data_IF_162925709654
#
_entry.id   IF_162925709654
#
_cell.length_a   1.000
_cell.length_b   1.000
_cell.length_c   1.000
_cell.angle_alpha   90.00
_cell.angle_beta   90.00
_cell.angle_gamma   90.00
#
_symmetry.space_group_name_H-M   'P 1'
#
loop_
_entity.id
_entity.type
_entity.pdbx_description
1 polymer ?
#
# COMPACT_ATOMS: atom_id res chain seq x y z
N UNK A 1 8.49 -22.53 9.63
CA UNK A 1 8.96 -21.28 8.97
C UNK A 1 8.24 -20.62 8.05
N UNK A 2 8.12 -20.03 7.93
CA UNK A 2 6.66 -19.04 7.26
C UNK A 2 8.15 -17.86 6.03
N UNK A 3 8.54 -17.89 5.12
CA UNK A 3 9.19 -17.08 4.62
C UNK A 3 8.72 -16.17 4.16
N UNK A 4 8.72 -14.94 4.97
CA UNK A 4 7.80 -13.64 5.25
C UNK A 4 8.77 -12.35 3.81
N UNK A 5 9.47 -12.99 2.95
CA UNK A 5 10.09 -11.96 2.07
C UNK A 5 9.59 -12.47 0.54
N UNK A 6 8.58 -13.59 0.47
CA UNK A 6 7.67 -13.79 -0.75
C UNK A 6 6.83 -12.95 -1.05
N UNK A 7 6.18 -12.61 -2.22
CA UNK A 7 5.03 -12.17 -2.82
C UNK A 7 4.42 -13.35 -2.60
N UNK A 8 3.11 -13.18 -2.12
CA UNK A 8 1.75 -13.91 -2.19
C UNK A 8 0.88 -13.31 -2.97
N UNK A 9 0.30 -14.88 -3.72
CA UNK A 9 -0.68 -14.25 -4.97
C UNK A 9 -2.10 -14.11 -3.29
N UNK A 10 -2.55 -13.24 -3.59
CA UNK A 10 -4.02 -12.48 -2.48
C UNK A 10 -4.84 -13.53 -2.84
N UNK A 11 -5.72 -13.96 -2.29
CA UNK A 11 -7.00 -14.88 -2.20
C UNK A 11 -7.89 -14.00 -3.21
N UNK A 12 -8.19 -12.89 -3.27
CA UNK A 12 -9.49 -12.47 -3.81
C UNK A 12 -9.11 -12.19 -5.87
N UNK A 13 -8.42 -11.59 -5.86
CA UNK A 13 -7.40 -11.35 -6.99
C UNK A 13 -6.50 -12.33 -7.55
N UNK A 14 -5.66 -12.83 -6.93
CA UNK A 14 -4.31 -13.98 -7.79
C UNK A 14 -3.49 -13.08 -7.74
N UNK A 15 -3.29 -11.68 -7.34
CA UNK A 15 -2.25 -11.02 -7.89
C UNK A 15 -1.21 -11.18 -6.95
N UNK A 16 0.41 -11.29 -7.04
CA UNK A 16 1.17 -11.14 -6.58
C UNK A 16 1.17 -9.63 -5.30
N UNK A 17 0.98 -9.53 -4.02
CA UNK A 17 1.23 -8.37 -3.68
C UNK A 17 2.33 -8.01 -3.57
N UNK A 18 2.72 -6.62 -3.53
CA UNK A 18 4.86 -5.97 -2.92
C UNK A 18 4.16 -5.92 -1.22
N UNK A 19 5.12 -6.97 -1.17
CA UNK A 19 5.57 -6.80 0.40
C UNK A 19 5.77 -5.72 1.00
N UNK A 20 6.28 -4.41 0.67
CA UNK A 20 6.95 -3.13 0.99
C UNK A 20 7.14 -2.08 0.33
N UNK A 21 6.88 -0.90 0.39
CA UNK A 21 6.55 0.27 -0.14
C UNK A 21 8.23 -0.20 -1.38
N UNK A 22 9.28 -0.01 -1.36
CA UNK A 22 10.03 -0.49 -1.63
C UNK A 22 9.89 -1.57 -3.10
N UNK A 23 9.37 -2.66 -2.63
CA UNK A 23 8.84 -3.55 -3.88
C UNK A 23 7.54 -2.81 -4.83
N UNK A 24 6.59 -2.22 -4.11
CA UNK A 24 5.82 -1.90 -4.64
C UNK A 24 6.21 -0.48 -6.08
N UNK A 25 7.30 0.13 -5.66
CA UNK A 25 7.31 0.76 -6.33
C UNK A 25 8.97 0.12 -7.56
N UNK A 26 9.73 -0.83 -6.64
CA UNK A 26 10.08 -1.62 -7.83
C UNK A 26 9.08 -1.91 -8.91
N UNK A 27 7.85 -2.97 -8.61
CA UNK A 27 6.70 -3.04 -9.00
C UNK A 27 6.03 -2.10 -10.23
N UNK A 28 6.02 -1.02 -9.83
CA UNK A 28 5.70 0.03 -10.56
C UNK A 28 4.01 0.31 -10.84
N UNK A 29 4.26 0.90 -12.19
CA UNK A 29 2.96 1.49 -12.74
C UNK A 29 1.84 -0.26 -13.37
N UNK A 30 3.04 -0.43 -13.93
CA UNK A 30 2.46 -2.03 -14.85
C UNK A 30 1.85 -2.72 -13.59
N UNK A 31 2.14 -2.77 -12.36
CA UNK A 31 1.51 -3.91 -11.15
C UNK A 31 0.34 -3.09 -10.64
N UNK A 32 0.03 -2.19 -10.82
CA UNK A 32 -0.85 -1.10 -10.06
C UNK A 32 -1.98 -1.27 -10.98
N UNK A 33 -1.71 -1.17 -13.04
CA UNK A 33 -2.73 -1.62 -13.54
C UNK A 33 -3.07 -2.72 -13.48
N UNK A 34 -2.53 -3.57 -13.42
CA UNK A 34 -3.46 -5.23 -13.62
C UNK A 34 -3.75 -5.24 -11.90
N UNK A 35 -3.59 -4.83 -10.95
CA UNK A 35 -4.33 -4.89 -9.77
C UNK A 35 -5.66 -3.70 -10.11
N UNK A 36 -5.71 -2.63 -10.66
CA UNK A 36 -7.17 -1.84 -11.16
C UNK A 36 -7.76 -2.49 -11.99
N UNK A 37 -7.19 -3.04 -12.77
CA UNK A 37 -8.00 -3.74 -13.62
C UNK A 37 -8.69 -5.31 -13.29
N UNK A 38 -8.27 -5.75 -12.39
CA UNK A 38 -8.69 -6.82 -11.83
C UNK A 38 -9.37 -6.90 -10.57
N UNK A 39 -9.25 -5.29 -9.95
CA UNK A 39 -10.53 -5.30 -9.26
C UNK A 39 -11.72 -4.69 -9.77
N UNK A 40 -11.58 -4.16 -11.28
CA UNK A 40 -12.56 -3.49 -11.77
C UNK A 40 -13.09 -1.86 -11.65
N UNK A 41 -11.63 -1.08 -11.00
CA UNK A 41 -11.74 0.26 -10.66
C UNK A 41 -11.04 0.63 -11.98
N UNK A 42 -10.47 0.08 -12.37
CA UNK A 42 -9.88 0.94 -14.30
C UNK A 42 -10.39 0.26 -15.26
N UNK A 43 -10.86 0.70 -16.49
CA UNK A 43 -11.08 0.31 -17.46
C UNK A 43 -10.35 -0.60 -17.98
N UNK A 44 -10.41 -1.44 -19.09
CA UNK A 44 -9.40 -2.51 -19.65
C UNK A 44 -8.55 -1.44 -20.65
N UNK A 45 -9.12 -0.56 -21.03
CA UNK A 45 -8.71 0.50 -21.57
C UNK A 45 -7.63 1.22 -21.46
N UNK A 46 -7.73 1.65 -20.31
CA UNK A 46 -6.45 2.59 -19.80
C UNK A 46 -5.55 1.77 -19.04
N UNK A 47 -4.50 2.59 -18.49
CA UNK A 47 -3.25 2.25 -17.76
C UNK A 47 -2.94 3.38 -16.78
N UNK A 48 -2.04 2.71 -15.97
CA UNK A 48 -1.36 3.62 -15.20
C UNK A 48 -0.29 3.67 -15.92
N UNK A 49 -0.03 4.80 -16.24
CA UNK A 49 1.24 5.08 -17.07
C UNK A 49 2.80 5.55 -16.05
N UNK A 50 2.40 6.31 -14.99
CA UNK A 50 3.36 6.50 -14.06
C UNK A 50 3.24 6.27 -12.46
N UNK A 51 4.16 6.90 -11.87
CA UNK A 51 3.87 6.93 -10.16
C UNK A 51 4.44 8.39 -10.47
N UNK A 52 3.85 9.83 -10.35
CA UNK A 52 4.24 10.99 -10.11
C UNK A 52 5.02 11.49 -8.47
N UNK A 53 4.56 10.85 -7.57
CA UNK A 53 5.03 10.78 -6.36
C UNK A 53 4.63 10.09 -5.34
N UNK A 54 5.65 8.90 -4.90
CA UNK A 54 5.89 8.07 -3.81
C UNK A 54 6.18 9.00 -2.22
N UNK A 55 5.23 9.01 -1.52
CA UNK A 55 5.60 9.67 -0.04
C UNK A 55 5.08 8.60 1.06
N UNK A 56 6.15 8.15 1.98
CA UNK A 56 6.20 7.65 2.94
C UNK A 56 5.28 8.19 4.04
N UNK A 57 4.24 7.49 4.46
CA UNK A 57 3.98 7.98 5.89
C UNK A 57 4.36 7.73 7.24
N UNK A 58 5.33 8.44 8.23
CA UNK A 58 5.88 7.75 9.45
C UNK A 58 4.72 7.33 10.16
N UNK A 59 5.11 5.99 10.99
CA UNK A 59 4.31 6.06 11.82
C UNK A 59 4.61 6.42 13.11
N UNK A 60 4.38 7.45 13.21
CA UNK A 60 4.56 8.23 14.58
C UNK A 60 3.36 9.54 14.31
N UNK A 61 2.90 10.53 15.60
CA UNK A 61 2.44 11.31 15.28
C UNK A 61 1.02 10.89 15.42
N UNK A 62 0.57 11.67 14.30
CA UNK A 62 -1.01 11.46 14.06
C UNK A 62 -1.27 10.45 13.08
N UNK A 63 -0.17 10.72 12.54
CA UNK A 63 -0.07 9.48 10.86
C UNK A 63 -0.19 8.25 11.57
N UNK A 64 -0.35 7.60 12.77
CA UNK A 64 -0.42 6.61 13.35
C UNK A 64 -1.58 5.99 13.15
N UNK A 65 -2.49 5.99 13.17
CA UNK A 65 -4.01 6.20 13.15
C UNK A 65 -4.10 4.86 11.67
N UNK A 66 -4.90 3.90 12.42
CA UNK A 66 -5.52 3.02 11.02
C UNK A 66 -4.20 1.89 11.22
N UNK A 67 -3.88 1.55 12.50
CA UNK A 67 -3.34 -0.14 12.11
C UNK A 67 -1.70 0.71 11.62
N UNK A 68 -1.07 -0.54 12.05
CA UNK A 68 0.78 -0.71 12.15
C UNK A 68 1.47 -0.95 11.01
N UNK A 69 0.64 -1.07 9.89
CA UNK A 69 1.28 -1.47 8.63
C UNK A 69 1.92 0.01 7.41
N UNK A 70 3.04 -0.49 6.90
CA UNK A 70 3.39 1.15 5.87
C UNK A 70 2.65 1.50 5.38
N UNK A 71 2.51 2.51 5.32
CA UNK A 71 1.71 3.52 3.93
C UNK A 71 2.40 4.47 3.29
N UNK A 72 1.90 5.14 2.41
CA UNK A 72 2.36 5.76 1.80
C UNK A 72 1.02 6.91 1.36
N UNK A 73 1.46 7.56 0.53
CA UNK A 73 0.75 8.47 -0.54
C UNK A 73 1.42 8.26 -1.90
N UNK A 74 0.48 7.95 -2.88
CA UNK A 74 1.09 7.66 -4.16
C UNK A 74 0.61 8.69 -5.09
N UNK A 75 0.92 9.51 -5.71
CA UNK A 75 0.18 10.62 -6.64
C UNK A 75 0.63 9.75 -8.30
N UNK A 76 -0.54 9.17 -9.01
CA UNK A 76 -0.22 8.30 -10.58
C UNK A 76 -0.77 9.51 -11.71
N UNK A 77 -0.70 8.83 -12.97
CA UNK A 77 -1.27 9.61 -13.95
C UNK A 77 -1.41 8.27 -14.77
N UNK A 78 -2.70 8.28 -15.02
CA UNK A 78 -3.41 7.64 -16.07
C UNK A 78 -3.06 8.18 -17.84
N UNK A 79 -2.87 6.72 -18.06
CA UNK A 79 -3.24 6.82 -20.13
C UNK A 79 -3.89 8.18 -20.43
N UNK A 80 -5.59 8.23 -19.98
CA UNK A 80 -6.55 8.38 -20.36
C UNK A 80 -6.96 9.07 -18.83
N UNK A 81 -7.05 10.28 -19.16
CA UNK A 81 -7.25 10.69 -17.52
C UNK A 81 -8.39 11.13 -17.90
N UNK A 82 -9.21 10.14 -16.43
CA UNK A 82 -10.79 10.38 -16.39
C UNK A 82 -11.13 11.30 -14.86
N UNK A 83 -12.25 12.54 -15.24
CA UNK A 83 -12.27 12.66 -13.86
C UNK A 83 -13.15 12.10 -12.89
N UNK A 84 -13.57 10.82 -12.96
CA UNK A 84 -13.86 10.29 -12.04
C UNK A 84 -13.05 9.30 -11.30
N UNK A 85 -11.63 9.60 -12.06
CA UNK A 85 -10.74 8.68 -11.44
C UNK A 85 -9.34 9.35 -10.55
N UNK A 86 -8.98 9.20 -9.15
CA UNK A 86 -8.55 9.92 -8.27
C UNK A 86 -7.32 9.68 -8.94
N UNK A 87 -6.68 10.71 -8.60
CA UNK A 87 -4.88 10.39 -9.16
C UNK A 87 -4.42 10.48 -7.89
N UNK A 88 -4.73 11.25 -6.52
CA UNK A 88 -3.96 10.45 -5.05
C UNK A 88 -4.45 9.30 -4.56
N UNK A 89 -3.64 8.68 -4.42
CA UNK A 89 -4.18 7.45 -3.91
C UNK A 89 -3.44 7.06 -2.06
N UNK A 90 -3.81 6.36 -1.45
CA UNK A 90 -3.46 6.13 -0.09
C UNK A 90 -3.10 4.79 -0.36
N UNK A 91 -1.73 4.52 0.27
CA UNK A 91 -1.65 3.07 -0.36
C UNK A 91 -1.11 2.26 1.13
N UNK A 92 -2.20 1.45 2.18
CA UNK A 92 -1.44 0.21 3.16
C UNK A 92 -1.10 -1.07 2.51
N UNK A 93 -0.03 -1.15 3.56
CA UNK A 93 0.24 -2.71 3.19
C UNK A 93 -0.16 -3.24 4.48
N UNK A 94 -0.23 -4.72 4.39
CA UNK A 94 -0.24 -5.66 5.36
C UNK A 94 1.23 -5.49 5.90
N UNK A 95 0.63 -5.65 7.57
CA UNK A 95 2.14 -6.10 8.66
C UNK A 95 2.74 -6.87 8.46
N UNK A 96 4.12 -7.04 8.12
CA UNK A 96 5.04 -8.22 8.45
C UNK A 96 5.51 -8.59 6.96
N UNK A 97 4.78 -8.48 5.64
CA UNK A 97 4.93 -9.27 4.78
C UNK A 97 6.53 -9.37 3.96
N UNK A 98 7.55 -8.51 4.62
CA UNK A 98 8.63 -8.32 3.66
C UNK A 98 10.15 -8.76 4.81
N UNK A 99 10.93 -9.00 4.89
CA UNK A 99 11.75 -9.02 5.51
C UNK A 99 12.14 -7.49 5.98
N UNK A 100 12.52 -7.20 7.15
CA UNK A 100 13.21 -6.64 7.99
C UNK A 100 14.13 -5.15 7.02
N UNK A 101 13.57 -4.37 6.55
CA UNK A 101 14.04 -2.98 6.75
C UNK A 101 13.21 -2.33 8.09
N UNK A 102 14.27 -1.26 9.01
CA UNK A 102 12.98 -0.38 9.51
C UNK A 102 12.55 0.71 9.06
N UNK A 103 11.42 0.64 7.88
CA UNK A 103 11.20 1.63 7.35
C UNK A 103 9.44 1.85 7.81
N UNK A 104 9.68 2.22 9.22
CA UNK A 104 8.88 2.61 10.24
C UNK A 104 7.73 1.83 10.52
N UNK A 105 7.49 1.18 9.80
CA UNK A 105 6.06 0.03 9.37
C UNK A 105 5.98 -1.03 10.45
N UNK A 106 7.53 -1.61 10.66
CA UNK A 106 7.46 -2.85 11.65
C UNK A 106 8.18 -2.75 12.85
N UNK A 107 7.82 -1.40 13.40
CA UNK A 107 7.93 -1.35 14.68
C UNK A 107 6.84 -2.25 15.42
N UNK A 108 7.11 -3.38 16.51
CA UNK A 108 6.26 -4.08 17.42
C UNK A 108 5.81 -3.29 18.69
N UNK A 109 6.16 -1.64 18.80
CA UNK A 109 6.35 -1.08 20.06
C UNK A 109 4.81 -0.41 19.62
N UNK A 110 4.45 -0.03 17.71
CA UNK A 110 3.40 0.62 17.18
C UNK A 110 2.25 0.03 17.63
N UNK A 111 2.27 -1.64 16.97
CA UNK A 111 1.57 -2.60 16.97
C UNK A 111 1.06 -2.78 18.56
N UNK A 112 1.68 -2.46 19.05
CA UNK A 112 1.09 -2.82 20.90
C UNK A 112 0.60 -1.55 21.37
N UNK A 113 0.85 -0.61 21.04
CA UNK A 113 0.31 1.24 21.29
C UNK A 113 -0.97 1.27 20.44
N UNK A 114 -1.19 0.49 19.21
CA UNK A 114 -2.33 1.21 18.56
C UNK A 114 -3.45 -0.33 18.56
N UNK A 115 -3.16 -1.59 18.91
CA UNK A 115 -4.18 -2.25 19.13
C UNK A 115 -4.11 -2.69 20.75
N UNK A 116 -3.60 -1.85 21.67
CA UNK A 116 -3.82 -2.22 23.20
C UNK A 116 -4.39 -0.28 23.59
N UNK A 117 -4.13 0.47 22.79
CA UNK A 117 -4.94 1.87 23.06
C UNK A 117 -6.17 1.68 22.04
N UNK A 118 -7.51 1.50 22.70
CA UNK A 118 -8.52 0.96 21.32
C UNK A 118 -8.50 2.08 19.95
N UNK A 119 -9.26 1.85 18.78
CA UNK A 119 -9.32 3.43 17.89
C UNK A 119 -9.97 4.40 18.42
N UNK A 120 -9.02 5.11 17.81
CA UNK A 120 -9.05 6.73 18.34
C UNK A 120 -9.82 7.19 17.74
N UNK A 121 -11.07 6.60 17.14
CA UNK A 121 -12.36 7.55 16.56
C UNK A 121 -12.86 7.26 17.33
N UNK A 122 -12.63 7.27 18.29
CA UNK A 122 -13.78 7.58 19.74
C UNK A 122 -13.82 8.76 20.82
N UNK A 123 -12.62 9.52 20.15
CA UNK A 123 -12.89 10.83 21.16
C UNK A 123 -12.81 12.37 20.42
#
# INVERSE_FOLDING_TARGET
>A
MFCWDKKAPGAWYGLEFPPTIDALEADGPAWLTQALHRAGTLEKTNSVTKFVKLERLPLSGKHCAGGAGAKAFLTVEYEHPDPSLHTELFVKLPWGMGSGTVDEGHNQKWRIIISSMGDSDSQ
#
